data_IF_477666049501
#
_entry.id   IF_477666049501
#
_cell.length_a   1.000
_cell.length_b   1.000
_cell.length_c   1.000
_cell.angle_alpha   90.00
_cell.angle_beta   90.00
_cell.angle_gamma   90.00
#
_symmetry.space_group_name_H-M   'P 1'
#
loop_
_entity.id
_entity.type
_entity.pdbx_description
1 polymer ?
#
# COMPACT_ATOMS: atom_id res chain seq x y z
N UNK A 1 2.06 19.06 26.35
CA UNK A 1 2.03 19.60 25.54
C UNK A 1 2.30 19.34 24.00
N UNK A 2 0.74 19.07 23.51
CA UNK A 2 0.91 18.60 21.95
C UNK A 2 1.36 19.61 20.89
N UNK A 3 2.10 20.05 20.29
CA UNK A 3 2.52 20.39 18.60
C UNK A 3 1.66 20.41 18.05
N UNK A 4 0.79 21.92 18.08
CA UNK A 4 -0.15 22.41 17.15
C UNK A 4 0.87 22.48 15.63
N UNK A 5 0.63 21.22 14.69
CA UNK A 5 1.29 21.85 13.68
C UNK A 5 -0.15 21.99 12.58
N UNK A 6 -0.32 22.84 12.30
CA UNK A 6 -1.48 23.10 11.29
C UNK A 6 -0.84 23.20 10.09
N UNK A 7 -1.28 21.78 9.33
CA UNK A 7 -1.31 21.81 7.57
C UNK A 7 -0.71 20.53 7.18
N UNK A 8 -1.34 19.41 6.68
CA UNK A 8 -1.40 18.46 5.93
C UNK A 8 -2.28 16.98 7.08
N UNK A 9 -3.16 16.29 6.72
CA UNK A 9 -3.26 14.78 7.68
C UNK A 9 -1.94 14.24 7.47
N UNK A 10 -1.41 13.37 8.08
CA UNK A 10 -0.24 13.13 8.37
C UNK A 10 0.02 11.26 7.78
N UNK A 11 -0.76 11.55 6.69
CA UNK A 11 -0.61 10.10 6.16
C UNK A 11 0.53 10.50 4.37
N UNK A 12 0.81 9.38 4.06
CA UNK A 12 1.71 9.52 2.79
C UNK A 12 1.46 8.11 2.18
N UNK A 13 1.59 8.37 0.71
CA UNK A 13 1.31 7.53 -0.36
C UNK A 13 1.67 6.71 -0.41
N UNK A 14 1.52 5.21 -0.38
CA UNK A 14 2.25 3.93 -0.22
C UNK A 14 3.41 3.75 -1.64
N UNK A 15 3.47 4.29 -2.23
CA UNK A 15 4.06 4.15 -3.32
C UNK A 15 5.43 5.03 -3.34
N UNK A 16 5.21 6.63 -2.15
CA UNK A 16 6.53 6.82 -2.35
C UNK A 16 7.70 6.17 -2.06
N UNK A 17 7.31 5.22 -1.05
CA UNK A 17 8.26 4.01 -0.30
C UNK A 17 8.19 2.96 -0.85
N UNK A 18 7.79 2.33 -1.41
CA UNK A 18 7.29 1.25 -2.19
C UNK A 18 6.51 1.21 -3.70
N UNK A 19 7.37 2.11 -4.25
CA UNK A 19 7.02 1.66 -5.95
C UNK A 19 7.27 0.79 -6.79
N UNK A 20 7.75 -0.44 -6.92
CA UNK A 20 7.71 -1.81 -7.18
C UNK A 20 6.84 -2.54 -7.09
N UNK A 21 6.10 -2.43 -5.45
CA UNK A 21 4.97 -3.12 -5.12
C UNK A 21 4.05 -2.50 -5.66
N UNK A 22 3.99 -1.05 -5.31
CA UNK A 22 2.86 -0.53 -5.39
C UNK A 22 2.04 -0.25 -6.75
N UNK A 23 3.15 -0.84 -7.46
CA UNK A 23 3.30 -0.61 -9.54
C UNK A 23 2.07 -2.41 -9.28
N UNK A 24 2.39 -3.23 -9.01
CA UNK A 24 2.07 -4.61 -9.32
C UNK A 24 1.01 -4.81 -8.58
N UNK A 25 0.41 -4.17 -7.07
CA UNK A 25 -0.35 -4.20 -6.52
C UNK A 25 -1.17 -3.48 -5.94
N UNK A 26 -0.70 -2.32 -6.32
CA UNK A 26 -2.24 -1.19 -6.28
C UNK A 26 -3.66 -1.74 -7.19
N UNK A 27 -4.83 -1.79 -6.77
CA UNK A 27 -5.63 -2.16 -7.20
C UNK A 27 -6.25 -1.19 -7.80
N UNK A 28 -6.82 -1.56 -9.07
CA UNK A 28 -7.80 -1.00 -9.93
C UNK A 28 -9.29 -1.08 -10.44
N UNK A 29 -9.79 -0.39 -10.57
CA UNK A 29 -11.44 -0.93 -11.06
C UNK A 29 -11.88 0.17 -12.32
N UNK A 30 -11.58 -1.17 -13.02
CA UNK A 30 -12.28 -0.74 -14.84
C UNK A 30 -13.69 -0.85 -14.71
N UNK A 31 -14.16 0.83 -15.06
CA UNK A 31 -15.43 0.81 -15.45
C UNK A 31 -15.48 0.74 -16.78
N UNK A 32 -16.71 -0.32 -17.10
CA UNK A 32 -16.76 -0.22 -18.55
C UNK A 32 -18.25 -0.30 -19.04
N UNK A 33 -18.80 0.23 -19.55
CA UNK A 33 -20.58 0.45 -19.57
C UNK A 33 -21.26 0.15 -18.57
N UNK A 34 -20.76 0.60 -16.88
CA UNK A 34 -21.47 0.83 -15.82
C UNK A 34 -22.65 2.14 -16.14
N UNK A 35 -23.63 1.96 -15.14
CA UNK A 35 -24.54 2.43 -15.07
C UNK A 35 -24.88 3.76 -14.33
N UNK A 36 -23.58 3.60 -13.67
CA UNK A 36 -23.23 4.87 -12.30
C UNK A 36 -22.12 5.38 -12.49
N UNK A 37 -21.32 4.81 -13.31
CA UNK A 37 -19.41 5.41 -13.27
C UNK A 37 -19.07 5.70 -14.39
N UNK A 38 -19.09 6.82 -14.70
CA UNK A 38 -18.64 6.94 -16.08
C UNK A 38 -17.17 6.07 -16.59
N UNK A 39 -16.72 5.90 -17.81
CA UNK A 39 -16.24 4.75 -18.24
C UNK A 39 -14.41 4.89 -17.81
N UNK A 40 -13.90 4.74 -17.32
CA UNK A 40 -12.84 5.19 -17.13
C UNK A 40 -11.77 3.90 -15.78
N UNK A 41 -10.53 3.95 -16.00
CA UNK A 41 -10.20 3.17 -14.57
C UNK A 41 -9.63 3.85 -13.80
N UNK A 42 -10.06 3.54 -12.09
CA UNK A 42 -9.95 3.83 -11.27
C UNK A 42 -8.91 3.17 -10.66
N UNK A 43 -7.87 3.64 -10.11
CA UNK A 43 -7.14 3.31 -9.34
C UNK A 43 -7.16 3.68 -7.74
N UNK A 44 -6.84 2.39 -7.00
CA UNK A 44 -6.71 2.83 -5.75
C UNK A 44 -5.39 3.41 -4.53
N UNK A 45 -4.76 4.34 -4.68
CA UNK A 45 -4.02 4.76 -4.38
C UNK A 45 -3.98 4.98 -2.98
N UNK A 46 -3.18 3.97 -2.40
CA UNK A 46 -3.24 3.20 -0.61
C UNK A 46 -2.29 4.53 -0.03
N UNK A 47 -2.57 5.41 0.88
CA UNK A 47 -2.13 6.49 1.76
C UNK A 47 -2.27 5.66 2.92
N UNK A 48 -0.94 5.49 3.61
CA UNK A 48 -0.34 5.38 5.78
C UNK A 48 -0.16 6.14 6.28
N UNK A 49 -0.57 6.39 7.98
CA UNK A 49 -0.14 7.02 8.56
C UNK A 49 1.50 7.16 9.06
N UNK A 50 2.45 8.49 8.74
CA UNK A 50 3.52 8.53 9.11
C UNK A 50 3.96 8.94 9.93
N UNK A 51 3.03 9.34 10.94
CA UNK A 51 3.67 9.35 12.62
C UNK A 51 3.79 8.17 13.18
N UNK A 52 5.13 8.48 13.80
CA UNK A 52 6.18 7.83 14.22
C UNK A 52 5.52 6.73 15.59
N UNK A 53 5.02 5.46 15.96
CA UNK A 53 4.77 4.92 16.74
C UNK A 53 3.12 4.72 17.09
N UNK A 54 2.41 5.20 15.61
CA UNK A 54 1.32 5.23 15.67
C UNK A 54 0.64 3.81 14.81
N UNK A 55 0.25 2.92 15.65
CA UNK A 55 -0.57 1.80 14.86
C UNK A 55 -2.40 2.17 14.54
N UNK A 56 -2.63 3.06 13.78
CA UNK A 56 -4.00 3.43 13.60
C UNK A 56 -5.14 2.19 13.00
N UNK A 57 -3.96 1.37 12.30
CA UNK A 57 -4.70 0.18 11.41
C UNK A 57 -5.57 0.74 10.51
N UNK A 58 -5.11 1.69 9.46
CA UNK A 58 -5.93 2.23 8.18
C UNK A 58 -5.29 2.89 7.56
N UNK A 59 -5.90 2.52 5.91
CA UNK A 59 -5.60 2.62 5.51
C UNK A 59 -6.54 4.34 4.60
N UNK A 60 -5.93 5.49 3.99
CA UNK A 60 -6.84 6.25 3.04
C UNK A 60 -6.59 5.58 1.33
N UNK A 61 -7.83 5.40 0.46
CA UNK A 61 -7.44 5.58 -0.79
C UNK A 61 -7.07 6.78 -1.42
N UNK A 62 -6.74 6.50 -2.05
CA UNK A 62 -7.04 8.44 -3.68
C UNK A 62 -7.36 7.82 -4.50
N UNK A 63 -8.82 8.15 -4.44
CA UNK A 63 -9.38 7.11 -6.00
C UNK A 63 -8.93 8.06 -6.90
N UNK A 64 -7.93 7.72 -7.73
CA UNK A 64 -7.56 8.30 -9.07
C UNK A 64 -8.28 7.76 -10.23
N UNK A 65 -9.00 8.49 -11.12
CA UNK A 65 -9.51 8.19 -12.32
C UNK A 65 -8.62 8.39 -13.74
N UNK A 66 -8.16 7.80 -14.16
CA UNK A 66 -6.66 7.38 -15.00
C UNK A 66 -7.27 8.44 -16.32
N UNK A 67 -8.27 8.19 -16.81
CA UNK A 67 -8.63 9.87 -18.19
C UNK A 67 -8.81 10.78 -17.99
N UNK A 68 -9.63 10.89 -16.63
CA UNK A 68 -9.69 12.46 -15.30
C UNK A 68 -8.67 12.49 -15.29
N UNK A 69 -7.56 12.16 -14.93
CA UNK A 69 -6.17 12.64 -14.32
C UNK A 69 -6.78 13.44 -12.79
N UNK A 70 -7.81 12.92 -12.20
CA UNK A 70 -7.89 14.00 -10.93
C UNK A 70 -7.80 12.58 -10.12
N UNK A 71 -7.76 13.03 -8.61
CA UNK A 71 -8.17 12.57 -7.54
C UNK A 71 -9.85 12.85 -7.50
N UNK A 72 -11.22 11.26 -7.51
CA UNK A 72 -12.29 12.03 -7.27
C UNK A 72 -12.88 11.30 -6.19
N UNK A 73 -12.33 10.73 -5.57
CA UNK A 73 -12.13 10.30 -4.37
C UNK A 73 -11.49 10.07 -2.73
N UNK A 74 -11.49 10.20 -1.86
CA UNK A 74 -10.53 10.17 -0.94
C UNK A 74 -11.62 9.19 0.31
N UNK A 75 -11.01 7.73 0.10
CA UNK A 75 -11.84 7.11 1.18
C UNK A 75 -11.22 6.25 2.08
N UNK A 76 -11.22 6.19 3.36
CA UNK A 76 -10.87 5.34 4.40
C UNK A 76 -11.34 4.71 5.10
N UNK A 77 -10.36 3.25 5.02
CA UNK A 77 -10.75 1.90 5.60
C UNK A 77 -9.91 2.05 6.75
N UNK A 78 -10.66 0.82 7.71
CA UNK A 78 -9.50 0.37 8.90
C UNK A 78 -10.38 -0.74 9.71
N UNK A 79 -9.53 -1.93 9.68
CA UNK A 79 -9.51 -3.43 9.86
C UNK A 79 -10.26 -3.44 11.14
N UNK A 80 -8.87 -2.74 12.08
CA UNK A 80 -9.05 -3.27 13.37
C UNK A 80 -10.50 -2.96 14.47
N UNK A 81 -10.55 -3.44 15.38
CA UNK A 81 -11.97 -3.98 15.86
C UNK A 81 -12.61 -2.81 16.97
N UNK A 82 -13.74 -2.72 16.62
CA UNK A 82 -14.52 -1.21 17.30
C UNK A 82 -14.19 -0.78 18.66
N UNK A 83 -13.83 -2.15 19.59
CA UNK A 83 -12.64 -1.86 20.61
C UNK A 83 -11.90 -1.51 20.67
N UNK A 84 -11.05 -2.12 19.78
CA UNK A 84 -9.53 -1.64 19.20
C UNK A 84 -9.68 -0.19 18.96
N UNK A 85 -10.52 0.66 18.29
CA UNK A 85 -10.26 2.00 17.82
C UNK A 85 -11.02 2.81 18.94
N UNK A 86 -12.38 2.47 20.02
CA UNK A 86 -12.48 3.60 21.23
C UNK A 86 -11.59 3.18 22.18
N UNK A 87 -10.21 2.43 21.86
CA UNK A 87 -9.03 2.40 23.23
C UNK A 87 -8.03 3.60 22.19
N UNK A 88 -8.03 3.06 21.13
CA UNK A 88 -7.01 4.24 19.93
C UNK A 88 -7.39 5.22 20.04
N UNK A 89 -8.59 5.99 19.98
CA UNK A 89 -9.21 7.42 19.82
C UNK A 89 -9.30 7.93 21.72
N UNK A 90 -9.39 6.64 22.32
CA UNK A 90 -9.38 7.00 24.32
C UNK A 90 -11.05 7.52 24.39
N UNK A 91 -11.76 7.51 23.38
CA UNK A 91 -13.40 7.48 23.91
C UNK A 91 -14.23 6.64 23.04
N UNK A 92 -15.14 6.55 23.50
CA UNK A 92 -16.17 5.17 22.97
C UNK A 92 -17.40 6.11 22.03
N UNK A 93 -17.43 6.67 21.32
CA UNK A 93 -18.09 7.61 20.11
C UNK A 93 -18.89 6.63 19.24
N UNK A 94 -19.85 6.03 19.17
CA UNK A 94 -20.30 5.00 18.09
C UNK A 94 -20.06 5.32 16.43
N UNK A 95 -20.42 6.89 16.51
CA UNK A 95 -20.44 7.32 15.21
C UNK A 95 -18.71 7.32 14.54
N UNK A 96 -17.83 8.14 15.39
CA UNK A 96 -17.01 8.36 15.45
C UNK A 96 -16.06 7.02 14.76
N UNK A 97 -16.37 5.73 15.69
CA UNK A 97 -15.99 4.25 15.51
C UNK A 97 -16.39 3.83 14.45
N UNK A 98 -17.71 4.40 14.16
CA UNK A 98 -18.23 3.47 12.80
C UNK A 98 -17.29 4.34 11.40
N UNK A 99 -16.75 5.69 11.34
CA UNK A 99 -16.40 6.59 10.52
C UNK A 99 -15.07 5.72 10.34
N UNK A 100 -14.42 5.57 11.76
CA UNK A 100 -12.97 4.81 11.41
C UNK A 100 -12.37 3.62 10.97
N UNK A 101 -14.03 3.00 10.77
CA UNK A 101 -13.72 1.32 10.93
C UNK A 101 -14.55 1.66 9.14
N UNK A 102 -14.45 2.29 8.90
CA UNK A 102 -15.10 2.71 7.06
C UNK A 102 -15.63 1.22 6.02
N UNK A 103 -15.83 1.35 5.43
CA UNK A 103 -15.29 1.78 4.10
C UNK A 103 -16.00 3.93 4.39
N UNK A 104 -15.72 5.20 4.30
CA UNK A 104 -15.72 6.27 4.79
C UNK A 104 -15.38 7.19 4.07
N UNK A 105 -16.08 8.23 3.44
CA UNK A 105 -15.33 9.25 3.20
C UNK A 105 -14.62 10.29 3.69
N UNK A 106 -13.19 10.47 3.81
CA UNK A 106 -12.44 11.61 4.21
C UNK A 106 -13.31 12.71 4.07
N UNK A 107 -14.30 13.14 5.42
CA UNK A 107 -14.31 14.59 4.90
C UNK A 107 -13.64 16.38 4.99
N UNK A 108 -12.59 15.65 5.47
CA UNK A 108 -11.39 16.58 5.15
C UNK A 108 -10.74 16.90 4.07
N UNK A 109 -11.04 15.55 2.59
CA UNK A 109 -10.42 15.87 1.28
C UNK A 109 -11.45 16.59 0.39
N UNK A 110 -11.18 17.05 -0.03
CA UNK A 110 -12.17 16.96 -1.37
C UNK A 110 -12.40 15.69 -2.16
N UNK A 111 -13.95 15.58 -2.62
CA UNK A 111 -14.89 15.00 -2.92
C UNK A 111 -15.49 14.85 -3.98
N UNK A 112 -15.60 14.43 -5.49
CA UNK A 112 -16.54 14.60 -6.27
C UNK A 112 -17.82 13.73 -6.15
N UNK A 113 -18.61 14.05 -6.92
CA UNK A 113 -20.07 13.72 -7.58
C UNK A 113 -20.16 12.01 -7.53
N UNK A 114 -18.71 11.79 -7.68
CA UNK A 114 -18.48 10.04 -8.16
C UNK A 114 -18.37 9.13 -6.49
N UNK A 115 -18.22 10.20 -5.44
CA UNK A 115 -17.50 9.50 -4.14
C UNK A 115 -17.98 8.92 -3.67
N UNK A 116 -19.58 9.11 -3.37
CA UNK A 116 -20.39 8.13 -2.95
C UNK A 116 -20.66 6.73 -3.77
N UNK A 117 -20.70 6.58 -4.79
CA UNK A 117 -20.68 5.68 -5.60
C UNK A 117 -19.62 4.74 -5.55
N UNK A 118 -17.96 5.43 -5.30
CA UNK A 118 -16.87 4.72 -5.11
C UNK A 118 -16.53 4.36 -4.01
N UNK A 119 -17.71 4.57 -2.72
CA UNK A 119 -17.93 4.04 -1.58
C UNK A 119 -18.29 2.89 -1.72
N UNK A 120 -19.50 2.58 -2.75
CA UNK A 120 -20.21 1.17 -2.49
C UNK A 120 -19.19 0.55 -3.20
N UNK A 121 -18.73 0.75 -3.90
CA UNK A 121 -17.85 -0.27 -4.90
C UNK A 121 -16.43 -0.83 -4.20
N UNK A 122 -16.06 -0.10 -3.23
CA UNK A 122 -15.21 -0.57 -2.21
C UNK A 122 -15.24 -0.93 -1.17
N UNK A 123 -16.76 -1.18 -0.82
CA UNK A 123 -16.94 -1.88 -0.19
C UNK A 123 -17.41 -3.37 -0.59
N UNK A 124 -17.52 -3.91 -1.95
CA UNK A 124 -17.74 -4.73 -2.54
C UNK A 124 -16.27 -5.07 -2.18
N UNK A 125 -15.03 -4.50 -2.94
CA UNK A 125 -13.82 -4.85 -3.41
C UNK A 125 -13.45 -5.43 -1.60
N UNK A 126 -13.69 -4.57 -0.78
CA UNK A 126 -12.73 -5.09 0.84
C UNK A 126 -13.80 -6.71 1.23
N UNK A 127 -14.67 -7.02 0.49
CA UNK A 127 -15.37 -8.16 0.86
C UNK A 127 -14.36 -9.24 0.74
N UNK A 128 -13.21 -9.39 -0.26
CA UNK A 128 -11.87 -9.80 -0.32
C UNK A 128 -11.15 -9.88 0.70
N UNK A 129 -11.35 -11.05 1.55
CA UNK A 129 -10.46 -11.20 2.87
C UNK A 129 -8.81 -11.12 2.29
N UNK A 130 -8.45 -11.23 0.62
CA UNK A 130 -7.04 -11.41 0.36
C UNK A 130 -6.58 -9.91 0.39
N UNK A 131 -7.62 -9.15 -0.32
CA UNK A 131 -7.45 -8.12 -0.69
C UNK A 131 -6.66 -7.45 0.69
N UNK A 132 -7.89 -7.44 1.88
CA UNK A 132 -7.75 -6.85 3.00
C UNK A 132 -6.30 -7.31 3.88
N UNK A 133 -6.05 -8.65 3.62
CA UNK A 133 -4.66 -9.01 4.19
C UNK A 133 -3.30 -8.18 3.47
N UNK A 134 -3.41 -8.21 2.07
CA UNK A 134 -2.65 -7.39 1.43
C UNK A 134 -2.53 -5.80 1.84
N UNK A 135 -3.69 -4.92 1.83
CA UNK A 135 -3.86 -3.83 3.05
C UNK A 135 -3.07 -3.80 3.96
N UNK A 136 -3.79 -5.39 4.67
CA UNK A 136 -2.56 -5.03 6.19
C UNK A 136 -0.97 -5.20 5.96
N UNK A 137 -0.31 -5.99 5.20
CA UNK A 137 0.46 -6.30 4.91
C UNK A 137 1.52 -4.70 4.52
N UNK A 138 1.22 -4.22 3.41
CA UNK A 138 1.53 -2.62 3.01
C UNK A 138 1.38 -1.85 3.96
N UNK A 139 0.67 -1.57 4.89
CA UNK A 139 0.91 -0.90 6.36
C UNK A 139 1.66 -1.63 6.92
N UNK A 140 1.99 -2.85 7.49
CA UNK A 140 2.90 -2.97 8.57
C UNK A 140 4.31 -2.98 7.52
N UNK A 141 4.55 -2.61 6.48
CA UNK A 141 5.83 -2.68 5.57
C UNK A 141 5.86 -1.17 5.50
N UNK A 142 5.17 0.03 5.46
CA UNK A 142 5.17 1.03 5.72
C UNK A 142 5.52 1.54 6.99
N UNK A 143 4.31 1.15 8.29
CA UNK A 143 5.31 1.37 9.47
C UNK A 143 6.85 1.03 9.81
N UNK A 144 7.34 -0.44 8.72
CA UNK A 144 8.30 -0.60 9.52
C UNK A 144 9.63 0.83 9.47
N UNK A 145 9.23 1.16 7.72
CA UNK A 145 10.42 2.91 7.40
C UNK A 145 10.00 3.77 8.01
N UNK A 146 8.74 4.16 8.77
CA UNK A 146 8.65 4.83 9.59
C UNK A 146 9.07 5.12 11.12
N UNK A 147 8.88 4.22 11.43
CA UNK A 147 9.17 3.65 13.01
C UNK A 147 10.66 3.59 12.88
N UNK A 148 11.72 3.58 11.70
CA UNK A 148 13.18 2.96 12.05
C UNK A 148 13.24 1.31 12.26
N UNK A 149 12.42 0.36 12.10
CA UNK A 149 12.69 -0.41 11.68
C UNK A 149 13.18 -1.79 10.56
N UNK A 150 13.93 -2.12 10.97
CA UNK A 150 15.19 -3.05 10.31
C UNK A 150 14.00 -3.14 9.00
N UNK A 151 13.58 -3.08 7.69
CA UNK A 151 13.04 -3.19 6.70
C UNK A 151 13.16 -5.23 6.82
N UNK A 152 12.03 -5.79 7.14
CA UNK A 152 12.11 -6.99 6.11
C UNK A 152 12.83 -7.33 4.72
N UNK A 153 13.41 -7.54 4.96
CA UNK A 153 14.40 -8.09 3.34
C UNK A 153 13.44 -9.03 3.06
N UNK A 154 13.05 -8.21 1.61
CA UNK A 154 11.64 -8.94 0.62
C UNK A 154 12.96 -9.87 0.45
N UNK A 155 12.57 -11.41 0.95
CA UNK A 155 12.99 -12.73 0.16
C UNK A 155 12.72 -12.50 -1.34
N UNK A 156 13.47 -12.04 -1.82
CA UNK A 156 14.06 -11.78 -3.31
C UNK A 156 14.33 -13.38 -3.33
N UNK A 157 13.24 -14.32 -3.63
CA UNK A 157 13.32 -15.97 -4.34
C UNK A 157 14.17 -16.06 -5.69
N UNK A 158 15.51 -15.13 -5.68
CA UNK A 158 16.16 -14.71 -6.44
C UNK A 158 17.38 -14.81 -6.27
N UNK A 159 18.07 -15.68 -5.87
CA UNK A 159 19.38 -16.39 -5.12
C UNK A 159 20.39 -15.72 -6.51
N UNK A 160 20.86 -14.65 -6.22
CA UNK A 160 22.13 -14.88 -7.34
C UNK A 160 22.87 -16.03 -6.93
N UNK A 161 23.33 -16.54 -8.52
CA UNK A 161 23.93 -18.03 -8.51
C UNK A 161 24.89 -17.59 -7.52
N UNK A 162 25.37 -18.44 -6.89
CA UNK A 162 26.42 -18.60 -5.58
C UNK A 162 28.11 -17.86 -6.54
N UNK A 163 28.68 -16.76 -6.53
CA UNK A 163 29.56 -16.23 -6.35
C UNK A 163 30.66 -17.59 -6.85
N UNK A 164 30.95 -18.28 -8.25
CA UNK A 164 31.75 -19.00 -8.71
C UNK A 164 33.32 -18.21 -8.32
N UNK A 165 34.42 -18.90 -7.48
CA UNK A 165 35.60 -18.44 -7.36
C UNK A 165 36.04 -18.13 -8.49
N UNK A 166 36.82 -17.04 -8.93
CA UNK A 166 37.86 -17.16 -10.08
C UNK A 166 38.75 -18.51 -10.26
N UNK A 167 39.16 -19.33 -9.41
CA UNK A 167 39.59 -20.23 -9.40
C UNK A 167 39.25 -21.65 -8.85
N UNK A 168 37.68 -21.91 -8.86
CA UNK A 168 37.20 -23.32 -8.68
C UNK A 168 37.26 -23.67 -10.22
N UNK A 169 37.09 -24.79 -10.45
CA UNK A 169 36.25 -25.89 -11.49
C UNK A 169 35.23 -25.26 -11.73
N UNK A 170 35.68 -24.72 -13.91
CA UNK A 170 34.54 -24.53 -14.30
C UNK A 170 33.30 -25.00 -14.20
N UNK A 171 32.29 -24.62 -14.63
CA UNK A 171 31.28 -25.59 -14.54
C UNK A 171 30.86 -25.89 -15.98
N UNK A 172 31.42 -25.76 -16.82
CA UNK A 172 31.47 -26.14 -18.35
C UNK A 172 31.61 -27.68 -18.92
N UNK A 173 32.71 -28.19 -17.88
CA UNK A 173 33.14 -29.15 -17.68
C UNK A 173 34.51 -29.28 -18.88
N UNK A 174 34.85 -28.18 -19.03
CA UNK A 174 36.19 -28.30 -19.33
C UNK A 174 37.87 -28.29 -18.44
N UNK A 175 37.53 -28.93 -17.66
CA UNK A 175 38.71 -29.28 -16.24
C UNK A 175 39.25 -28.23 -16.09
N UNK A 176 39.40 -26.59 -16.87
CA UNK A 176 40.00 -25.53 -16.44
C UNK A 176 39.10 -25.04 -15.15
N UNK A 177 40.35 -23.98 -14.47
CA UNK A 177 39.55 -23.16 -13.47
C UNK A 177 38.95 -22.07 -14.14
N UNK A 178 38.14 -21.66 -13.63
CA UNK A 178 36.73 -20.41 -13.84
C UNK A 178 37.39 -19.38 -14.25
N UNK A 179 38.17 -18.41 -13.95
CA UNK A 179 39.25 -17.55 -14.31
C UNK A 179 39.78 -17.92 -15.91
N UNK A 180 40.29 -18.84 -16.29
CA UNK A 180 41.19 -19.49 -17.50
C UNK A 180 40.07 -19.96 -18.04
N UNK A 181 38.64 -19.78 -17.96
CA UNK A 181 37.50 -20.18 -19.01
C UNK A 181 36.16 -19.46 -19.14
N UNK A 182 35.21 -19.82 -18.55
CA UNK A 182 34.15 -19.13 -19.02
C UNK A 182 34.57 -17.50 -17.84
N UNK A 183 34.96 -17.54 -16.68
CA UNK A 183 35.33 -16.04 -16.65
C UNK A 183 36.85 -15.50 -16.75
N UNK A 184 37.27 -16.02 -17.89
CA UNK A 184 38.40 -15.48 -18.53
C UNK A 184 38.41 -13.69 -19.28
N UNK A 185 39.22 -13.00 -19.24
CA UNK A 185 38.99 -12.08 -20.46
C UNK A 185 38.56 -12.46 -21.97
N UNK A 186 37.85 -12.24 -22.67
CA UNK A 186 37.70 -12.90 -23.99
C UNK A 186 38.32 -11.84 -24.98
#
# INVERSE_FOLDING_TARGET
MRSERAGGMPYEPFHERFPEVAEKETRTLTAINDPELPSDEYGFIEAYCNEPNCDCRRVFFNVFAVKRREIVAVIAYGWASRAYYARWLGMADPRMIDELKGPALNRASRQSKLAPILVERVKLILQDERYVERLKRHYAMFKATVDGAPQPATRQTGSAPPKIGRNAPCPCGSGKKYKNCCGGPG
#
